data_IF_557705554717
#
_entry.id   IF_557705554717
#
_cell.length_a   1.000
_cell.length_b   1.000
_cell.length_c   1.000
_cell.angle_alpha   90.00
_cell.angle_beta   90.00
_cell.angle_gamma   90.00
#
_symmetry.space_group_name_H-M   'P 1'
#
loop_
_entity.id
_entity.type
_entity.pdbx_description
1 polymer ?
#
# COMPACT_ATOMS: atom_id res chain seq x y z
N UNK A 1 -8.77 -4.39 8.54
CA UNK A 1 -8.33 -5.58 8.63
C UNK A 1 -7.81 -5.77 9.56
N UNK A 2 -7.61 -7.09 10.85
CA UNK A 2 -7.28 -7.49 11.99
C UNK A 2 -5.82 -8.02 11.48
N UNK A 3 -4.58 -8.60 12.37
CA UNK A 3 -3.56 -9.10 12.08
C UNK A 3 -4.13 -10.85 11.86
N UNK A 4 -5.19 -11.15 12.47
CA UNK A 4 -6.19 -12.43 12.42
C UNK A 4 -7.04 -12.74 11.20
N UNK A 5 -7.32 -11.67 10.89
CA UNK A 5 -7.88 -11.51 9.55
C UNK A 5 -6.55 -11.95 8.40
N UNK A 6 -5.45 -11.43 8.19
CA UNK A 6 -4.42 -10.90 7.49
C UNK A 6 -3.79 -12.64 7.75
N UNK A 7 -3.42 -13.12 8.74
CA UNK A 7 -3.38 -14.62 8.77
C UNK A 7 -3.88 -15.51 7.81
N UNK A 8 -5.49 -15.35 8.39
CA UNK A 8 -6.27 -16.34 7.52
C UNK A 8 -6.30 -16.15 5.71
N UNK A 9 -6.27 -14.88 5.41
CA UNK A 9 -5.89 -14.17 3.85
C UNK A 9 -4.84 -15.06 3.13
N UNK A 10 -3.64 -14.98 4.52
CA UNK A 10 -2.34 -15.25 3.70
C UNK A 10 -2.42 -16.41 3.52
N UNK A 11 -3.00 -17.42 4.56
CA UNK A 11 -3.21 -18.54 4.51
C UNK A 11 -3.61 -19.76 3.32
N UNK A 12 -5.01 -18.81 3.21
CA UNK A 12 -5.73 -19.10 2.03
C UNK A 12 -4.96 -18.81 0.22
N UNK A 13 -4.42 -18.05 0.72
CA UNK A 13 -4.03 -17.79 -0.65
C UNK A 13 -2.53 -18.25 -1.08
N UNK A 14 -1.73 -18.89 0.09
CA UNK A 14 -0.53 -19.93 0.05
C UNK A 14 -0.84 -20.94 -0.41
N UNK A 15 -2.42 -21.20 -0.39
CA UNK A 15 -3.23 -22.70 -0.72
C UNK A 15 -3.44 -23.54 0.01
N UNK A 16 -3.45 -23.10 1.46
CA UNK A 16 -3.50 -24.22 2.48
C UNK A 16 -5.09 -24.25 2.90
N UNK A 17 -5.83 -25.23 2.76
CA UNK A 17 -7.38 -25.17 2.82
C UNK A 17 -7.94 -25.31 4.04
N UNK A 18 -7.23 -25.34 5.44
CA UNK A 18 -7.47 -26.09 6.50
C UNK A 18 -6.57 -24.95 7.34
N UNK A 19 -6.71 -24.16 8.72
CA UNK A 19 -5.64 -24.34 9.53
C UNK A 19 -5.27 -25.50 10.43
N UNK A 20 -5.35 -26.81 10.26
CA UNK A 20 -4.67 -27.99 10.40
C UNK A 20 -3.84 -28.26 9.62
N UNK A 21 -3.99 -28.09 8.48
CA UNK A 21 -3.05 -27.94 7.37
C UNK A 21 -1.81 -27.16 7.54
N UNK A 22 -1.86 -25.77 7.62
CA UNK A 22 -0.59 -24.97 7.62
C UNK A 22 -0.47 -25.33 9.27
N UNK A 23 -0.77 -25.29 10.19
CA UNK A 23 -0.92 -25.47 11.35
C UNK A 23 0.37 -27.30 11.46
N UNK A 24 0.49 -28.08 10.84
CA UNK A 24 0.95 -29.12 10.87
C UNK A 24 2.62 -28.31 10.35
N UNK A 25 2.60 -27.93 9.37
CA UNK A 25 3.91 -27.46 8.67
C UNK A 25 4.89 -26.09 9.41
N UNK A 26 4.08 -25.69 10.41
CA UNK A 26 4.27 -24.54 11.60
C UNK A 26 4.54 -25.41 12.88
N UNK A 27 4.78 -26.98 13.14
CA UNK A 27 4.73 -27.69 14.51
C UNK A 27 3.98 -27.18 15.35
N UNK A 28 2.33 -26.44 14.99
CA UNK A 28 1.66 -25.90 16.21
C UNK A 28 0.49 -26.67 15.91
N UNK A 29 -0.40 -26.62 17.06
CA UNK A 29 -1.79 -27.17 16.84
C UNK A 29 -3.25 -26.69 16.19
N UNK A 30 -3.73 -27.08 15.61
CA UNK A 30 -5.21 -26.57 14.65
C UNK A 30 -5.13 -25.37 15.64
N UNK A 31 -5.57 -25.56 17.28
CA UNK A 31 -6.42 -24.72 18.16
C UNK A 31 -5.47 -23.10 18.29
N UNK A 32 -4.30 -23.92 17.98
CA UNK A 32 -3.29 -22.49 18.67
C UNK A 32 -3.34 -21.38 16.73
N UNK A 33 -3.16 -21.74 15.69
CA UNK A 33 -3.68 -21.32 14.70
C UNK A 33 -5.07 -20.79 14.89
N UNK A 34 -5.92 -21.67 15.32
CA UNK A 34 -7.22 -20.72 14.99
C UNK A 34 -7.67 -19.66 16.15
N UNK A 35 -6.76 -19.75 17.32
CA UNK A 35 -6.63 -18.29 18.34
C UNK A 35 -5.69 -17.33 17.83
N UNK A 36 -4.52 -17.61 16.34
CA UNK A 36 -4.07 -16.36 16.19
C UNK A 36 -4.90 -15.45 15.14
N UNK A 37 -5.56 -16.76 14.17
CA UNK A 37 -6.99 -15.86 12.96
C UNK A 37 -8.02 -15.89 13.30
N UNK A 38 -8.29 -15.83 14.78
CA UNK A 38 -9.65 -15.36 15.61
C UNK A 38 -9.39 -13.94 16.20
N UNK A 39 -7.68 -13.74 16.30
CA UNK A 39 -7.18 -12.50 17.43
C UNK A 39 -7.72 -12.50 18.85
N UNK A 40 -7.89 -14.20 19.27
CA UNK A 40 -7.64 -14.08 20.85
C UNK A 40 -6.37 -14.17 21.22
N UNK A 41 -4.83 -14.59 20.44
CA UNK A 41 -4.01 -14.54 20.90
C UNK A 41 -3.36 -14.33 19.94
N UNK A 42 -2.24 -13.32 20.13
CA UNK A 42 -1.26 -13.12 19.03
C UNK A 42 -0.08 -14.24 18.95
N UNK A 43 0.26 -14.07 18.24
CA UNK A 43 1.72 -15.17 17.56
C UNK A 43 2.97 -14.15 18.59
N UNK A 44 4.03 -14.81 18.78
CA UNK A 44 4.97 -14.26 19.30
C UNK A 44 5.88 -13.81 17.91
N UNK A 45 7.01 -13.16 17.99
CA UNK A 45 7.97 -12.64 16.79
C UNK A 45 8.42 -13.62 16.13
N UNK A 46 8.62 -14.88 16.86
CA UNK A 46 9.77 -16.04 15.99
C UNK A 46 8.38 -17.01 15.09
N UNK A 47 7.30 -16.96 15.89
CA UNK A 47 5.81 -17.65 15.15
C UNK A 47 5.77 -16.83 13.78
N UNK A 48 5.34 -15.44 14.33
CA UNK A 48 5.38 -14.15 13.06
C UNK A 48 5.96 -14.52 12.08
N UNK A 49 7.21 -14.60 12.10
CA UNK A 49 8.09 -14.95 11.29
C UNK A 49 7.55 -16.11 10.16
N UNK A 50 7.84 -17.05 10.79
CA UNK A 50 7.40 -18.63 10.39
C UNK A 50 6.35 -18.79 9.55
N UNK A 51 5.38 -17.69 9.84
CA UNK A 51 3.82 -17.47 9.50
C UNK A 51 4.03 -16.61 8.13
N UNK A 52 5.11 -15.68 8.15
CA UNK A 52 5.36 -15.05 6.88
C UNK A 52 6.22 -16.06 5.88
N UNK A 53 6.80 -16.46 6.34
CA UNK A 53 7.51 -17.36 5.39
C UNK A 53 7.00 -18.89 5.03
N UNK A 54 5.98 -19.51 5.76
CA UNK A 54 5.29 -20.55 5.28
C UNK A 54 4.32 -19.84 3.68
N UNK A 55 3.53 -18.27 4.29
CA UNK A 55 2.65 -18.01 2.98
C UNK A 55 2.98 -17.19 2.72
N UNK A 56 4.75 -16.75 2.10
CA UNK A 56 5.40 -16.30 1.55
C UNK A 56 4.68 -14.72 0.98
N UNK A 57 4.94 -13.78 2.57
CA UNK A 57 4.15 -12.88 2.20
C UNK A 57 5.43 -12.41 3.58
N UNK A 58 5.39 -10.66 3.17
CA UNK A 58 6.20 -9.94 4.42
C UNK A 58 5.58 -10.14 5.87
N UNK A 59 6.43 -9.63 6.48
CA UNK A 59 5.97 -9.75 8.00
C UNK A 59 4.57 -8.16 8.17
N UNK A 60 5.31 -7.06 7.16
CA UNK A 60 4.83 -6.08 7.08
C UNK A 60 3.26 -6.01 6.66
N UNK A 61 2.84 -7.00 5.49
CA UNK A 61 2.06 -7.61 5.55
C UNK A 61 0.94 -8.22 6.87
N UNK A 62 1.27 -8.86 7.08
CA UNK A 62 0.58 -9.54 8.53
C UNK A 62 0.20 -8.54 9.64
N UNK A 63 1.65 -7.24 9.67
CA UNK A 63 0.99 -6.13 10.47
C UNK A 63 0.43 -5.69 9.98
N UNK A 64 -0.06 -5.12 8.92
CA UNK A 64 -0.86 -4.31 8.18
C UNK A 64 0.07 -3.01 8.25
N UNK A 65 1.26 -2.81 8.24
CA UNK A 65 2.15 -1.80 7.60
C UNK A 65 3.21 -1.35 6.66
N UNK A 66 2.83 -2.41 5.56
CA UNK A 66 2.71 -2.21 4.03
C UNK A 66 2.83 -1.21 3.85
N UNK A 67 3.64 -0.63 3.19
CA UNK A 67 3.86 0.84 2.51
C UNK A 67 3.27 0.41 1.32
N UNK A 68 2.17 0.87 0.60
CA UNK A 68 1.70 0.56 -0.89
C UNK A 68 2.45 0.86 -1.53
N UNK A 69 3.91 -0.17 -2.26
CA UNK A 69 4.19 0.61 -3.36
C UNK A 69 3.30 1.44 -4.15
N UNK A 70 3.71 2.83 -4.68
CA UNK A 70 3.23 3.50 -5.41
C UNK A 70 3.23 3.03 -6.33
N UNK A 71 1.66 2.58 -7.34
CA UNK A 71 1.61 1.98 -8.69
C UNK A 71 2.11 2.38 -9.55
N UNK A 72 2.38 1.92 -10.76
CA UNK A 72 2.91 2.98 -11.82
C UNK A 72 2.25 4.68 -12.49
N UNK A 73 0.97 4.40 -12.00
CA UNK A 73 0.31 5.58 -12.01
C UNK A 73 0.45 6.21 -11.05
N UNK A 74 0.57 6.29 -9.58
CA UNK A 74 0.84 6.81 -9.00
C UNK A 74 2.57 7.36 -9.26
N UNK A 75 3.63 6.78 -9.47
CA UNK A 75 5.26 6.97 -9.96
C UNK A 75 4.94 8.44 -11.54
N UNK A 76 4.25 7.48 -12.09
CA UNK A 76 3.94 9.35 -13.32
C UNK A 76 2.99 10.25 -13.07
N UNK A 77 2.64 10.16 -12.02
CA UNK A 77 1.21 11.16 -11.55
C UNK A 77 2.36 12.37 -10.70
N UNK A 78 3.32 11.58 -9.75
CA UNK A 78 4.95 12.46 -8.92
C UNK A 78 5.82 13.10 -10.32
N UNK A 79 6.05 12.44 -10.86
CA UNK A 79 6.56 12.73 -12.56
C UNK A 79 6.27 13.67 -12.93
N UNK A 80 5.04 13.99 -13.37
CA UNK A 80 4.00 15.04 -13.84
C UNK A 80 4.16 16.53 -12.89
N UNK A 81 4.08 16.19 -11.40
CA UNK A 81 3.74 16.92 -10.34
C UNK A 81 5.70 17.77 -10.27
N UNK A 82 6.49 16.91 -10.20
CA UNK A 82 7.98 16.82 -10.28
C UNK A 82 8.16 18.28 -12.01
N UNK A 83 7.55 18.02 -12.81
CA UNK A 83 8.11 18.43 -13.90
C UNK A 83 6.95 19.74 -14.28
N UNK A 84 5.97 19.85 -13.30
CA UNK A 84 5.73 21.15 -13.30
C UNK A 84 5.98 22.03 -12.34
N UNK A 85 6.79 21.96 -11.18
CA UNK A 85 7.48 22.37 -10.43
C UNK A 85 8.47 23.23 -10.94
N UNK A 86 9.22 22.67 -12.43
CA UNK A 86 10.19 23.18 -13.03
C UNK A 86 9.99 25.23 -13.34
N UNK A 87 11.17 25.65 -12.88
CA UNK A 87 10.65 27.20 -13.68
C UNK A 87 10.94 27.21 -14.85
N UNK A 88 11.55 26.16 -15.65
CA UNK A 88 11.08 25.92 -16.85
C UNK A 88 9.89 25.89 -17.64
N UNK A 89 9.11 25.34 -17.46
CA UNK A 89 7.81 25.30 -17.09
C UNK A 89 6.88 26.54 -17.22
N UNK A 90 7.17 27.37 -15.60
CA UNK A 90 6.75 28.79 -15.68
C UNK A 90 7.08 29.81 -16.69
N UNK A 91 8.48 29.70 -17.44
CA UNK A 91 9.02 30.39 -18.56
C UNK A 91 8.11 29.93 -20.04
N UNK A 92 8.02 28.71 -20.03
CA UNK A 92 7.17 28.57 -21.43
C UNK A 92 5.98 29.09 -21.14
N UNK A 93 5.01 28.99 -20.32
CA UNK A 93 3.90 29.96 -19.86
C UNK A 93 4.24 31.31 -20.25
N UNK A 94 5.04 32.03 -19.77
CA UNK A 94 5.17 33.23 -19.75
C UNK A 94 5.57 33.73 -21.33
N UNK A 95 6.06 32.97 -22.23
CA UNK A 95 5.74 33.25 -23.36
C UNK A 95 5.02 33.34 -23.80
N UNK A 96 3.69 33.20 -23.66
CA UNK A 96 2.86 32.66 -24.39
C UNK A 96 1.87 33.89 -24.30
N UNK A 97 2.61 34.99 -24.08
CA UNK A 97 1.81 36.36 -23.51
C UNK A 97 1.21 36.61 -21.86
N UNK A 98 1.58 35.44 -21.12
CA UNK A 98 0.81 35.38 -20.14
C UNK A 98 1.63 35.59 -18.79
N UNK A 99 1.11 37.01 -17.89
CA UNK A 99 1.84 37.64 -16.78
C UNK A 99 2.50 36.69 -15.95
N UNK A 100 3.25 36.36 -14.98
CA UNK A 100 3.72 35.60 -13.83
C UNK A 100 3.17 35.02 -13.11
N UNK A 101 1.89 35.90 -12.76
CA UNK A 101 1.50 35.85 -11.72
C UNK A 101 -0.17 34.65 -12.03
N UNK A 102 -0.71 35.20 -13.39
CA UNK A 102 -1.80 34.37 -14.22
C UNK A 102 -0.73 32.79 -14.10
N UNK A 103 0.67 32.59 -14.94
CA UNK A 103 1.03 31.16 -14.74
C UNK A 103 0.94 30.32 -13.70
N UNK A 104 1.78 31.30 -12.49
CA UNK A 104 1.60 30.83 -11.00
C UNK A 104 0.62 30.37 -10.73
N UNK A 105 -0.57 31.03 -10.96
CA UNK A 105 -1.93 30.41 -10.81
C UNK A 105 -2.37 28.92 -11.74
N UNK A 106 -2.11 29.09 -12.60
CA UNK A 106 -2.44 28.10 -13.51
C UNK A 106 -1.70 27.02 -13.53
N UNK A 107 -0.46 26.86 -12.71
CA UNK A 107 0.65 26.18 -12.68
C UNK A 107 -0.29 25.19 -11.15
N UNK A 108 -0.19 25.97 -10.26
CA UNK A 108 -0.91 25.40 -8.80
C UNK A 108 -2.26 25.54 -8.96
N UNK A 109 -3.01 25.72 -9.78
CA UNK A 109 -4.31 24.75 -10.33
C UNK A 109 -4.11 23.19 -10.75
N UNK A 110 -3.18 23.29 -11.83
CA UNK A 110 -3.15 21.86 -12.32
C UNK A 110 -1.96 20.81 -11.32
N UNK A 111 -1.39 21.32 -10.71
CA UNK A 111 -0.64 20.73 -9.45
C UNK A 111 -2.08 20.42 -8.30
N UNK A 112 -2.66 21.14 -7.63
CA UNK A 112 -4.61 20.88 -6.98
C UNK A 112 -5.22 20.15 -7.46
N UNK A 113 -5.64 19.82 -8.98
CA UNK A 113 -6.35 19.16 -9.80
C UNK A 113 -5.87 17.88 -9.45
N UNK A 114 -4.56 17.53 -9.89
CA UNK A 114 -3.74 16.54 -10.24
C UNK A 114 -3.81 15.75 -8.61
N UNK A 115 -3.30 16.19 -7.66
CA UNK A 115 -3.60 15.80 -6.94
C UNK A 115 -4.64 15.35 -5.89
N UNK A 116 -6.00 16.15 -6.17
CA UNK A 116 -7.28 15.58 -5.98
C UNK A 116 -7.85 14.80 -7.10
N UNK A 117 -7.44 14.28 -7.95
CA UNK A 117 -7.26 12.87 -8.62
C UNK A 117 -7.08 11.87 -8.06
N UNK A 118 -5.79 11.88 -7.72
CA UNK A 118 -4.76 10.70 -6.95
C UNK A 118 -5.53 10.41 -5.44
N UNK A 119 -6.16 11.82 -4.86
CA UNK A 119 -7.11 11.43 -3.24
C UNK A 119 -8.10 10.56 -3.19
N UNK A 120 -8.77 11.31 -4.81
CA UNK A 120 -10.22 10.40 -5.12
C UNK A 120 -10.30 8.82 -5.41
N UNK A 121 -8.75 8.30 -6.68
CA UNK A 121 -8.35 7.48 -6.68
C UNK A 121 -8.24 6.33 -4.84
N UNK A 122 -7.39 7.04 -4.59
CA UNK A 122 -6.98 6.16 -3.27
C UNK A 122 -8.27 5.68 -2.21
N UNK A 123 -9.29 6.66 -2.23
CA UNK A 123 -10.46 6.44 -1.64
C UNK A 123 -11.48 5.06 -2.01
N UNK A 124 -11.12 4.96 -3.49
CA UNK A 124 -11.80 3.65 -3.69
C UNK A 124 -11.21 2.23 -3.65
N UNK A 125 -10.28 2.44 -3.38
CA UNK A 125 -9.67 1.10 -3.11
C UNK A 125 -9.59 0.54 -1.82
#
# INVERSE_FOLDING_TARGET
>A
MTLGQRLKEARLKAGYKSQTEAAKKLGITSQVLSNYEGGRRDPDTQTLKELAELYNVSADYLLGTEKKKPSKLDESINEAIEELKKEETLLLMRNADIDEETAQLIKQALINGIKYVDAMKKKKE
#
